data_IF_674445702787
#
_entry.id   IF_674445702787
#
_cell.length_a   1.000
_cell.length_b   1.000
_cell.length_c   1.000
_cell.angle_alpha   90.00
_cell.angle_beta   90.00
_cell.angle_gamma   90.00
#
_symmetry.space_group_name_H-M   'P 1'
#
loop_
_entity.id
_entity.type
_entity.pdbx_description
1 polymer ?
#
# COMPACT_ATOMS: atom_id res chain seq x y z
N UNK A 1 13.93 -43.13 24.96
CA UNK A 1 14.24 -41.74 25.41
C UNK A 1 14.01 -40.95 23.91
N UNK A 2 13.11 -40.71 23.83
CA UNK A 2 12.65 -39.59 22.83
C UNK A 2 13.03 -38.03 22.95
N UNK A 3 14.77 -37.69 21.83
CA UNK A 3 15.03 -36.38 21.78
C UNK A 3 13.74 -35.58 21.29
N UNK A 4 13.54 -34.60 21.98
CA UNK A 4 12.74 -33.68 21.80
C UNK A 4 13.50 -32.08 21.36
N UNK A 5 13.75 -31.73 19.38
CA UNK A 5 14.60 -30.91 19.23
C UNK A 5 13.67 -29.65 19.44
N UNK A 6 14.44 -28.50 20.06
CA UNK A 6 13.73 -27.62 20.11
C UNK A 6 13.29 -26.84 18.93
N UNK A 7 12.05 -26.13 18.87
CA UNK A 7 11.42 -25.61 17.71
C UNK A 7 12.64 -24.28 17.90
N UNK A 8 13.04 -24.00 16.53
CA UNK A 8 13.59 -22.59 16.32
C UNK A 8 12.50 -21.80 16.93
N UNK A 9 12.76 -20.67 17.75
CA UNK A 9 12.66 -19.30 18.19
C UNK A 9 12.46 -18.32 17.19
N UNK A 10 10.84 -17.40 17.16
CA UNK A 10 10.99 -16.78 16.63
C UNK A 10 12.32 -15.99 15.68
N UNK A 11 12.79 -15.44 14.45
CA UNK A 11 14.00 -15.47 14.45
C UNK A 11 14.43 -13.88 14.90
N UNK A 12 14.98 -13.73 15.97
CA UNK A 12 15.08 -11.70 15.98
C UNK A 12 15.58 -11.06 14.85
N UNK A 13 15.49 -10.25 14.07
CA UNK A 13 15.52 -9.38 13.08
C UNK A 13 17.14 -9.26 13.26
N UNK A 14 17.79 -9.36 12.24
CA UNK A 14 19.28 -9.34 12.56
C UNK A 14 19.53 -7.75 12.57
N UNK A 15 20.31 -7.25 13.09
CA UNK A 15 21.20 -5.77 13.59
C UNK A 15 20.88 -4.77 12.38
N UNK A 16 21.23 -5.75 10.76
CA UNK A 16 21.35 -5.34 9.87
C UNK A 16 19.87 -5.11 8.98
N UNK A 17 18.89 -5.84 9.21
CA UNK A 17 17.89 -5.65 8.68
C UNK A 17 16.98 -4.56 9.48
N UNK A 18 16.88 -4.30 10.65
CA UNK A 18 16.96 -3.26 11.62
C UNK A 18 17.34 -1.26 11.45
N UNK A 19 18.59 -1.88 10.98
CA UNK A 19 19.72 -0.99 9.96
C UNK A 19 19.00 -0.36 9.17
N UNK A 20 18.76 -1.05 8.00
CA UNK A 20 18.19 -1.36 6.96
C UNK A 20 16.53 -0.40 6.89
N UNK A 21 15.80 -1.22 7.50
CA UNK A 21 14.54 -0.73 8.38
C UNK A 21 14.34 0.86 8.37
N UNK A 22 15.42 1.18 9.55
CA UNK A 22 15.26 2.36 10.15
C UNK A 22 16.05 3.58 8.84
N UNK A 23 16.72 3.05 8.47
CA UNK A 23 17.73 3.98 7.33
C UNK A 23 16.00 4.49 6.17
N UNK A 24 15.49 3.07 6.07
CA UNK A 24 14.51 3.25 4.74
C UNK A 24 13.09 4.01 5.53
N UNK A 25 12.98 3.82 6.44
CA UNK A 25 11.87 5.00 6.93
C UNK A 25 12.41 6.24 7.25
N UNK A 26 13.31 6.36 7.56
CA UNK A 26 14.15 7.98 7.76
C UNK A 26 14.13 8.46 6.76
N UNK A 27 14.33 8.43 5.26
CA UNK A 27 14.07 8.73 3.75
C UNK A 27 13.15 9.09 3.54
N UNK A 28 12.05 8.23 4.14
CA UNK A 28 10.37 8.68 4.01
C UNK A 28 9.99 9.66 4.78
N UNK A 29 10.05 9.34 6.01
CA UNK A 29 9.84 10.41 7.15
C UNK A 29 10.34 11.71 6.38
N UNK A 30 11.49 12.00 6.38
CA UNK A 30 12.10 13.19 5.85
C UNK A 30 11.53 13.90 4.84
N UNK A 31 11.49 12.89 3.79
CA UNK A 31 10.57 13.32 1.83
C UNK A 31 9.54 13.69 2.22
N UNK A 32 8.58 13.18 2.87
CA UNK A 32 7.21 13.92 2.97
C UNK A 32 7.03 14.88 3.53
N UNK A 33 7.77 14.79 4.74
CA UNK A 33 7.73 16.52 5.28
C UNK A 33 8.14 17.54 4.41
N UNK A 34 9.12 17.17 3.96
CA UNK A 34 9.87 18.49 3.00
C UNK A 34 9.42 18.82 1.63
N UNK A 35 8.75 17.52 0.81
CA UNK A 35 7.11 17.66 0.05
C UNK A 35 6.11 18.56 0.27
N UNK A 36 5.81 18.27 1.40
CA UNK A 36 4.53 18.81 2.22
C UNK A 36 4.62 20.19 2.71
N UNK A 37 5.98 20.57 2.86
CA UNK A 37 6.45 21.76 3.84
C UNK A 37 6.62 22.75 2.37
N UNK A 38 7.23 22.36 1.48
CA UNK A 38 8.17 23.38 0.22
C UNK A 38 7.54 23.22 -1.00
N UNK A 39 6.90 21.99 -0.94
CA UNK A 39 6.34 21.34 -2.47
C UNK A 39 6.97 20.67 -2.75
N UNK A 40 6.34 19.71 -3.59
CA UNK A 40 6.78 18.49 -4.14
C UNK A 40 8.29 18.51 -4.85
N UNK A 41 7.68 19.41 -6.12
CA UNK A 41 8.90 20.28 -7.20
C UNK A 41 10.19 20.93 -6.47
N UNK A 42 9.68 21.58 -5.89
CA UNK A 42 10.76 22.64 -5.31
C UNK A 42 11.97 21.52 -4.27
N UNK A 43 11.80 20.65 -3.86
CA UNK A 43 12.52 19.47 -3.30
C UNK A 43 13.14 19.16 -4.02
N UNK A 44 14.51 18.82 -4.09
CA UNK A 44 15.31 17.63 -4.40
C UNK A 44 16.22 16.63 -4.01
N UNK A 45 16.37 15.50 -4.72
CA UNK A 45 16.69 14.07 -4.17
C UNK A 45 17.97 14.48 -2.98
N UNK A 46 18.88 15.56 -3.59
CA UNK A 46 20.32 15.80 -2.46
C UNK A 46 19.60 16.34 -1.68
N UNK A 47 18.70 17.35 -1.87
CA UNK A 47 18.29 17.57 -0.31
C UNK A 47 17.48 16.69 0.37
N UNK A 48 16.55 15.78 0.36
CA UNK A 48 16.30 15.00 0.53
C UNK A 48 17.39 14.20 1.32
N UNK A 49 18.59 13.84 0.80
CA UNK A 49 19.81 12.61 0.86
C UNK A 49 20.34 13.37 2.14
N UNK A 50 20.67 14.62 2.00
CA UNK A 50 21.40 15.70 3.18
C UNK A 50 20.44 15.49 4.36
N UNK A 51 19.28 15.75 4.21
CA UNK A 51 18.49 15.95 5.73
C UNK A 51 18.28 14.35 6.22
N UNK A 52 18.63 13.11 5.44
CA UNK A 52 18.16 11.69 6.05
C UNK A 52 19.97 11.37 6.39
N UNK A 53 20.64 12.20 5.92
CA UNK A 53 22.03 11.68 6.26
C UNK A 53 22.19 10.97 5.70
N UNK A 54 22.32 10.63 4.28
CA UNK A 54 22.72 9.43 3.90
C UNK A 54 23.31 9.56 2.29
N UNK A 55 23.93 8.95 1.63
CA UNK A 55 24.18 9.57 0.14
C UNK A 55 23.89 9.14 -0.91
N UNK A 56 23.53 9.63 -2.13
CA UNK A 56 22.37 9.39 -3.19
C UNK A 56 22.50 7.31 -3.42
N UNK A 57 24.00 7.21 -3.45
CA UNK A 57 24.02 5.64 -3.31
C UNK A 57 23.43 4.82 -2.55
N UNK A 58 23.09 5.08 -1.80
CA UNK A 58 22.42 4.64 -0.35
C UNK A 58 20.56 4.67 -0.71
N UNK A 59 20.50 6.41 -1.20
CA UNK A 59 18.97 5.95 -1.46
C UNK A 59 18.33 5.71 -2.94
N UNK A 60 18.97 5.35 -3.60
CA UNK A 60 19.33 4.20 -4.77
C UNK A 60 19.02 2.99 -4.49
N UNK A 61 19.83 2.53 -3.41
CA UNK A 61 19.46 1.34 -2.74
C UNK A 61 18.41 1.10 -2.27
N UNK A 62 17.09 1.55 -2.13
CA UNK A 62 16.40 1.64 -1.28
C UNK A 62 14.78 2.35 -2.04
N UNK A 63 15.20 3.16 -3.25
CA UNK A 63 14.40 3.70 -3.92
C UNK A 63 14.93 3.98 -5.28
N UNK A 64 13.76 3.75 -6.67
CA UNK A 64 14.17 4.34 -7.42
C UNK A 64 14.05 5.25 -8.26
N UNK A 65 13.14 6.17 -7.55
CA UNK A 65 12.68 7.47 -7.93
C UNK A 65 11.96 8.14 -6.47
N UNK A 66 12.25 9.54 -6.87
CA UNK A 66 11.64 10.29 -5.92
C UNK A 66 9.82 10.45 -5.57
N UNK A 67 9.37 9.76 -6.71
CA UNK A 67 7.80 9.54 -6.91
C UNK A 67 7.79 8.24 -6.22
N UNK A 68 8.61 7.15 -6.54
CA UNK A 68 8.82 5.47 -5.54
C UNK A 68 8.47 6.18 -4.08
N UNK A 69 9.62 6.87 -3.55
CA UNK A 69 9.91 7.42 -2.18
C UNK A 69 8.77 8.15 -1.61
N UNK A 70 8.34 9.06 -2.88
CA UNK A 70 6.45 9.87 -1.50
C UNK A 70 5.28 8.78 -1.58
N UNK A 71 5.27 7.44 -2.01
CA UNK A 71 4.19 6.76 -1.98
C UNK A 71 4.81 5.37 -1.47
N UNK A 72 6.21 5.08 -0.78
CA UNK A 72 6.67 4.06 -0.19
C UNK A 72 5.72 3.79 1.10
N UNK A 73 4.72 4.39 1.44
CA UNK A 73 3.86 4.33 2.39
C UNK A 73 2.65 2.96 1.99
N UNK A 74 2.32 3.52 0.97
CA UNK A 74 1.26 2.70 -0.05
C UNK A 74 1.71 1.62 -0.57
N UNK A 75 2.72 1.37 -1.03
CA UNK A 75 3.45 0.16 -1.99
C UNK A 75 3.67 -0.82 -0.60
N UNK A 76 3.87 0.07 0.78
CA UNK A 76 4.25 -1.31 1.80
C UNK A 76 2.56 -2.05 2.20
N UNK A 77 1.76 -1.11 2.07
CA UNK A 77 0.39 -1.81 2.03
C UNK A 77 0.36 -2.75 1.21
N UNK A 78 0.55 -2.22 0.04
CA UNK A 78 0.24 -3.70 -1.19
C UNK A 78 0.98 -4.31 -1.51
N UNK A 79 2.10 -4.29 -0.68
CA UNK A 79 3.28 -5.29 -0.51
C UNK A 79 2.78 -6.24 -0.04
N UNK A 80 2.03 -5.78 1.82
CA UNK A 80 1.41 -6.82 2.46
C UNK A 80 -0.01 -7.80 2.23
N UNK A 81 -0.68 -6.58 1.29
CA UNK A 81 -1.62 -7.99 0.70
C UNK A 81 -1.47 -8.93 -0.17
N UNK A 82 -0.59 -8.81 -0.94
CA UNK A 82 -0.05 -9.66 -2.15
C UNK A 82 0.90 -10.72 -1.04
N UNK A 83 1.68 -10.76 0.45
CA UNK A 83 2.02 -11.62 1.08
C UNK A 83 0.88 -12.40 1.88
N UNK A 84 -0.32 -11.51 1.82
CA UNK A 84 -1.28 -12.08 2.57
C UNK A 84 -2.33 -13.10 1.63
N UNK A 85 -2.27 -12.89 0.16
CA UNK A 85 -2.96 -13.14 -0.50
C UNK A 85 -1.76 -14.95 -0.88
N UNK A 86 -0.22 -15.00 -0.78
CA UNK A 86 0.45 -15.63 -0.85
C UNK A 86 0.33 -16.61 0.35
N UNK A 87 0.20 -15.99 1.32
CA UNK A 87 0.22 -17.28 3.00
C UNK A 87 -1.56 -17.86 3.20
N UNK A 88 -2.51 -17.24 2.20
CA UNK A 88 -3.95 -17.29 2.21
C UNK A 88 -3.87 -18.87 1.03
N UNK A 89 -3.18 -18.29 -0.25
CA UNK A 89 -4.15 -18.99 -1.33
C UNK A 89 -5.03 -19.06 -1.99
N UNK A 90 -5.61 -19.69 -2.34
CA UNK A 90 -6.83 -19.89 -3.25
C UNK A 90 -7.45 -21.21 -2.36
N UNK A 91 -8.83 -20.46 -1.41
CA UNK A 91 -9.63 -21.80 -1.42
C UNK A 91 -10.53 -21.81 -1.95
N UNK A 92 -10.74 -21.58 -3.21
CA UNK A 92 -12.07 -21.43 -4.29
C UNK A 92 -13.47 -20.54 -3.65
N UNK A 93 -12.87 -19.55 -2.66
CA UNK A 93 -14.35 -18.52 -2.78
C UNK A 93 -14.01 -17.40 -3.92
N UNK A 94 -15.23 -16.75 -3.89
CA UNK A 94 -15.38 -15.75 -4.98
C UNK A 94 -13.76 -14.65 -4.77
N UNK A 95 -13.08 -14.00 -5.97
CA UNK A 95 -11.96 -13.39 -5.26
C UNK A 95 -12.26 -12.24 -4.82
N UNK A 96 -13.53 -11.44 -5.06
CA UNK A 96 -13.76 -10.00 -4.36
C UNK A 96 -13.18 -10.46 -2.80
N UNK A 97 -14.02 -11.38 -2.44
CA UNK A 97 -14.25 -12.09 -0.58
C UNK A 97 -12.46 -12.28 -0.36
N UNK A 98 -12.13 -12.69 -1.33
CA UNK A 98 -10.35 -13.31 -0.94
C UNK A 98 -9.80 -12.14 -0.58
N UNK A 99 -9.75 -10.82 -2.01
CA UNK A 99 -8.84 -10.11 -2.05
C UNK A 99 -9.29 -8.78 -1.08
N UNK A 100 -10.46 -8.78 -0.78
CA UNK A 100 -10.82 -7.96 0.39
C UNK A 100 -10.28 -8.31 1.45
N UNK A 101 -10.74 -9.74 2.25
CA UNK A 101 -10.29 -10.20 3.29
C UNK A 101 -8.89 -9.98 3.65
N UNK A 102 -7.29 -10.31 2.30
CA UNK A 102 -6.67 -9.68 2.21
C UNK A 102 -6.08 -8.26 2.57
N UNK A 103 -6.52 -7.37 1.69
CA UNK A 103 -6.82 -5.79 2.13
C UNK A 103 -6.47 -5.45 3.32
N UNK A 104 -7.71 -5.91 4.25
CA UNK A 104 -8.29 -5.86 5.76
C UNK A 104 -6.70 -6.38 6.82
N UNK A 105 -6.70 -7.47 6.36
CA UNK A 105 -5.63 -8.01 6.92
C UNK A 105 -3.98 -7.38 6.42
N UNK A 106 -3.99 -6.66 5.50
CA UNK A 106 -2.66 -6.41 5.29
C UNK A 106 -2.80 -4.97 5.88
N UNK A 107 -3.72 -4.17 6.14
CA UNK A 107 -3.97 -2.88 6.65
C UNK A 107 -3.65 -3.07 8.19
N UNK A 108 -4.32 -4.18 8.73
CA UNK A 108 -3.96 -4.25 10.28
C UNK A 108 -2.40 -4.80 10.60
N UNK A 109 -1.76 -5.20 9.88
CA UNK A 109 -0.54 -5.72 9.76
C UNK A 109 0.50 -4.42 9.72
N UNK A 110 0.22 -3.68 8.33
CA UNK A 110 1.24 -2.46 8.79
C UNK A 110 0.88 -1.10 9.08
N UNK A 111 -0.21 -1.09 9.39
CA UNK A 111 -1.30 0.48 9.65
C UNK A 111 -0.23 0.48 11.27
N UNK A 112 0.47 0.78 11.66
CA UNK A 112 0.74 1.77 12.74
C UNK A 112 0.75 3.36 13.24
N UNK A 113 0.82 3.70 13.72
CA UNK A 113 0.69 5.26 14.41
C UNK A 113 1.45 6.08 12.92
N UNK A 114 2.56 5.86 13.12
CA UNK A 114 3.67 5.94 11.86
C UNK A 114 3.39 6.33 10.93
N UNK A 115 3.12 5.07 10.50
CA UNK A 115 2.43 4.49 8.80
C UNK A 115 0.99 5.26 8.31
N UNK A 116 0.51 5.35 9.39
CA UNK A 116 -0.95 6.53 9.49
C UNK A 116 -0.79 7.72 8.99
N UNK A 117 0.31 8.73 9.86
CA UNK A 117 0.52 9.64 9.31
C UNK A 117 1.09 9.56 7.77
N UNK A 118 2.49 9.08 7.58
CA UNK A 118 2.98 8.62 6.67
C UNK A 118 2.28 9.01 5.06
N UNK A 119 1.38 7.54 5.17
CA UNK A 119 0.49 7.29 4.01
C UNK A 119 -0.68 7.96 3.80
N UNK A 120 -1.03 9.21 4.86
CA UNK A 120 -1.51 10.23 4.77
C UNK A 120 -1.25 11.22 3.73
N UNK A 121 -0.57 11.75 4.37
CA UNK A 121 0.97 12.54 3.43
C UNK A 121 1.00 12.39 1.96
N UNK A 122 1.44 10.94 1.96
CA UNK A 122 1.84 10.77 0.19
C UNK A 122 0.49 10.51 -0.29
N UNK A 123 -0.73 10.12 -0.22
CA UNK A 123 -2.20 10.43 -0.64
C UNK A 123 -2.73 11.54 -0.55
N UNK A 124 -2.04 13.11 -0.41
CA UNK A 124 -2.28 14.41 -0.12
C UNK A 124 -1.90 14.37 -1.32
N UNK A 125 -0.19 14.33 -1.54
CA UNK A 125 0.90 14.89 -2.16
C UNK A 125 0.82 13.63 -3.82
N UNK A 126 -0.06 12.57 -3.75
CA UNK A 126 -0.47 12.47 -5.20
C UNK A 126 -1.60 12.96 -5.31
N UNK A 127 -2.88 13.33 -4.79
CA UNK A 127 -3.52 14.45 -5.19
C UNK A 127 -3.17 15.36 -5.80
N UNK A 128 -2.05 16.37 -5.17
CA UNK A 128 -1.56 17.40 -5.80
C UNK A 128 -1.04 17.63 -7.04
N UNK A 129 0.06 16.30 -7.49
CA UNK A 129 1.12 15.98 -8.33
C UNK A 129 1.17 14.89 -9.09
N UNK A 130 0.79 15.36 -10.36
CA UNK A 130 0.35 14.61 -11.57
C UNK A 130 1.50 13.27 -11.91
N UNK A 131 2.58 13.73 -11.14
CA UNK A 131 4.01 12.72 -11.51
C UNK A 131 3.74 11.45 -10.35
N UNK A 132 3.77 12.11 -9.05
CA UNK A 132 3.37 10.79 -8.30
C UNK A 132 2.08 9.97 -8.54
N UNK A 133 0.90 10.89 -8.88
CA UNK A 133 -0.49 10.11 -9.10
C UNK A 133 -0.36 9.22 -10.54
N UNK A 134 0.21 9.44 -11.38
CA UNK A 134 0.86 8.44 -12.67
C UNK A 134 1.76 7.56 -12.28
N UNK A 135 2.62 7.57 -11.28
CA UNK A 135 3.65 6.74 -10.73
C UNK A 135 2.63 5.80 -9.65
N UNK A 136 1.65 6.17 -8.77
CA UNK A 136 0.88 5.34 -8.26
C UNK A 136 -0.14 4.65 -8.90
N UNK A 137 -0.89 5.02 -10.11
CA UNK A 137 -1.48 4.19 -11.01
C UNK A 137 -0.44 2.84 -11.68
N UNK A 138 0.30 3.16 -12.34
CA UNK A 138 1.00 2.17 -12.45
C UNK A 138 1.76 1.09 -11.40
N UNK A 139 1.59 1.50 -10.32
CA UNK A 139 2.29 0.38 -9.45
C UNK A 139 0.78 0.10 -8.86
N UNK A 140 -0.08 0.57 -8.86
CA UNK A 140 -1.30 -0.63 -8.86
C UNK A 140 -1.91 -1.79 -9.99
N UNK A 141 -1.55 -0.87 -10.88
CA UNK A 141 -1.70 -2.74 -12.09
C UNK A 141 -0.20 -3.56 -12.11
N UNK A 142 0.75 -2.90 -11.66
CA UNK A 142 1.81 -4.20 -11.77
C UNK A 142 0.85 -5.09 -10.26
N UNK A 143 0.42 -4.50 -9.19
CA UNK A 143 0.22 -5.43 -8.02
C UNK A 143 -1.09 -5.93 -8.48
N UNK A 144 -2.23 -6.00 -9.32
CA UNK A 144 -3.41 -6.27 -10.00
C UNK A 144 -2.79 -7.34 -10.44
N UNK A 145 -1.60 -7.19 -11.50
CA UNK A 145 -1.08 -8.42 -12.45
C UNK A 145 -0.69 -9.63 -11.57
N UNK A 146 0.41 -9.57 -10.64
CA UNK A 146 0.78 -10.01 -9.43
C UNK A 146 -0.10 -10.63 -8.29
N UNK A 147 -1.15 -10.17 -8.37
CA UNK A 147 -2.33 -11.24 -7.41
C UNK A 147 -2.76 -12.07 -8.36
N UNK A 148 -2.91 -11.89 -9.73
CA UNK A 148 -3.55 -13.16 -10.24
C UNK A 148 -2.36 -13.68 -10.53
N UNK A 149 -1.32 -13.44 -10.63
CA UNK A 149 -0.50 -14.49 -10.77
C UNK A 149 -0.30 -15.46 -9.33
N UNK A 150 -0.38 -14.52 -8.47
CA UNK A 150 -0.47 -15.40 -6.76
C UNK A 150 -1.40 -16.76 -7.00
N UNK A 151 -2.47 -15.34 -7.33
CA UNK A 151 -3.75 -16.63 -6.81
C UNK A 151 -3.74 -17.62 -8.19
N UNK A 152 -2.74 -17.86 -9.34
CA UNK A 152 -3.29 -18.59 -10.39
C UNK A 152 -4.16 -18.86 -11.48
N UNK A 153 -4.83 -17.71 -11.03
CA UNK A 153 -5.89 -16.94 -12.14
C UNK A 153 -4.86 -16.32 -12.92
N UNK A 154 -4.62 -17.02 -14.41
CA UNK A 154 -3.71 -16.46 -15.54
C UNK A 154 -4.04 -14.91 -16.42
N UNK A 155 -2.92 -14.62 -17.26
CA UNK A 155 -3.68 -13.31 -17.36
C UNK A 155 -4.24 -13.36 -18.87
N UNK A 156 -4.47 -14.93 -19.37
CA UNK A 156 -4.78 -14.95 -20.64
C UNK A 156 -6.55 -15.01 -20.81
N UNK A 157 -7.06 -15.74 -19.40
CA UNK A 157 -8.25 -16.45 -19.24
C UNK A 157 -9.15 -15.27 -19.48
N UNK A 158 -10.04 -15.49 -17.76
CA UNK A 158 -11.18 -14.95 -18.02
C UNK A 158 -11.33 -13.63 -17.35
N UNK A 159 -12.14 -12.73 -18.26
CA UNK A 159 -11.66 -11.38 -18.50
C UNK A 159 -12.54 -11.03 -16.87
N UNK A 160 -13.69 -11.92 -16.07
CA UNK A 160 -14.16 -12.03 -14.47
C UNK A 160 -12.69 -11.62 -13.33
N UNK A 161 -11.72 -12.43 -13.55
CA UNK A 161 -11.03 -12.84 -12.74
C UNK A 161 -10.15 -10.88 -12.65
N UNK A 162 -9.65 -10.44 -13.91
CA UNK A 162 -8.98 -9.27 -13.72
C UNK A 162 -10.14 -8.20 -13.39
N UNK A 163 -11.43 -8.07 -14.00
CA UNK A 163 -12.78 -6.91 -13.79
C UNK A 163 -13.11 -7.06 -12.14
N UNK A 164 -12.82 -8.39 -11.33
CA UNK A 164 -13.06 -8.46 -9.83
C UNK A 164 -11.82 -8.15 -8.97
N UNK A 165 -10.67 -8.04 -9.55
CA UNK A 165 -9.67 -7.31 -8.75
C UNK A 165 -9.59 -5.72 -8.75
N UNK A 166 -9.80 -5.22 -10.13
CA UNK A 166 -9.97 -3.79 -10.47
C UNK A 166 -11.07 -3.16 -9.64
N UNK A 167 -12.12 -3.61 -9.57
CA UNK A 167 -13.36 -3.20 -8.41
C UNK A 167 -13.04 -3.19 -7.39
N UNK A 168 -12.12 -4.55 -6.80
CA UNK A 168 -11.30 -4.21 -5.43
C UNK A 168 -10.29 -3.32 -5.21
N UNK A 169 -9.62 -2.93 -6.05
CA UNK A 169 -8.81 -1.81 -6.05
C UNK A 169 -9.09 -0.32 -6.21
N UNK A 170 -10.28 -0.49 -7.32
CA UNK A 170 -11.33 0.87 -7.38
C UNK A 170 -11.87 0.86 -5.79
N UNK A 171 -12.35 0.15 -5.20
CA UNK A 171 -13.16 0.51 -3.89
C UNK A 171 -11.92 0.32 -2.71
N UNK A 172 -10.76 -0.06 -2.71
CA UNK A 172 -9.21 0.24 -1.64
C UNK A 172 -9.07 1.45 -1.90
N UNK A 173 -9.09 2.02 -3.67
CA UNK A 173 -8.63 3.49 -3.25
C UNK A 173 -9.98 5.06 -2.81
N UNK A 174 -11.02 4.25 -3.87
CA UNK A 174 -11.58 5.53 -2.53
C UNK A 174 -11.79 5.57 -1.08
N UNK A 175 -12.18 4.05 -0.70
CA UNK A 175 -11.82 4.33 0.89
C UNK A 175 -10.12 4.84 1.10
N UNK A 176 -9.50 4.61 0.87
CA UNK A 176 -8.09 5.19 1.03
C UNK A 176 -8.14 6.70 1.22
N UNK A 177 -8.70 7.64 -0.39
CA UNK A 177 -8.83 8.63 -0.41
C UNK A 177 -9.67 9.60 0.32
N UNK A 178 -10.83 8.76 0.91
CA UNK A 178 -11.79 9.42 1.69
C UNK A 178 -11.35 9.61 3.31
N UNK A 179 -10.42 8.56 3.07
CA UNK A 179 -9.82 7.88 4.29
C UNK A 179 -8.82 9.50 4.92
N UNK A 180 -7.71 9.64 3.88
CA UNK A 180 -6.68 10.91 3.88
C UNK A 180 -7.14 12.36 3.76
N UNK A 181 -8.27 12.52 3.31
CA UNK A 181 -9.08 13.28 3.26
C UNK A 181 -10.14 13.87 4.27
N UNK A 182 -10.15 12.98 5.42
CA UNK A 182 -10.93 13.04 6.88
C UNK A 182 -10.70 13.96 7.63
N UNK A 183 -10.91 14.90 8.25
CA UNK A 183 -10.69 15.87 9.31
C UNK A 183 -10.12 15.17 9.84
N UNK A 184 -9.01 15.97 10.92
CA UNK A 184 -8.76 15.38 12.17
C UNK A 184 -7.75 14.59 12.06
N UNK A 185 -7.42 13.64 13.28
CA UNK A 185 -6.35 12.55 12.67
C UNK A 185 -7.20 11.23 12.79
N UNK A 186 -7.64 10.96 11.58
CA UNK A 186 -8.26 9.51 11.38
C UNK A 186 -7.16 8.60 11.45
N UNK A 187 -7.69 7.40 12.19
CA UNK A 187 -6.92 6.58 12.53
C UNK A 187 -6.97 5.43 11.86
N UNK A 188 -6.30 3.89 12.37
CA UNK A 188 -6.66 2.31 11.78
C UNK A 188 -7.71 1.93 11.15
N UNK A 189 -8.89 2.04 12.67
CA UNK A 189 -9.95 1.98 12.47
C UNK A 189 -10.57 2.35 11.69
N UNK A 190 -10.84 3.72 11.46
CA UNK A 190 -11.19 4.61 10.41
C UNK A 190 -11.51 4.03 9.01
N UNK A 191 -9.69 3.73 8.64
CA UNK A 191 -9.41 3.26 7.45
C UNK A 191 -10.40 2.18 6.83
N UNK A 192 -10.19 0.59 8.40
CA UNK A 192 -10.74 -0.44 7.86
C UNK A 192 -12.19 -0.10 7.90
N UNK A 193 -13.09 0.79 8.60
CA UNK A 193 -14.26 0.88 8.49
C UNK A 193 -14.81 1.30 7.37
N UNK A 194 -13.79 2.41 6.55
CA UNK A 194 -14.26 3.09 5.22
C UNK A 194 -13.95 1.72 4.16
N UNK A 195 -12.93 0.89 4.27
CA UNK A 195 -12.64 -0.20 3.49
C UNK A 195 -13.90 -1.54 3.23
N UNK A 196 -14.42 -1.52 4.55
CA UNK A 196 -15.46 -2.37 5.29
C UNK A 196 -16.30 -2.06 4.12
N UNK A 197 -16.61 -0.51 4.17
CA UNK A 197 -18.43 0.41 3.31
C UNK A 197 -18.35 0.55 2.01
N UNK A 198 -16.80 0.38 1.76
CA UNK A 198 -16.75 0.61 -0.07
C UNK A 198 -16.25 -0.68 -0.48
N UNK A 199 -16.44 -2.18 0.07
CA UNK A 199 -16.97 -3.20 0.08
C UNK A 199 -17.83 -4.04 -0.40
N UNK A 200 -18.53 -2.96 0.66
CA UNK A 200 -20.10 -3.48 1.03
C UNK A 200 -20.98 -3.07 -0.33
N UNK A 201 -20.47 -1.61 -0.55
CA UNK A 201 -20.95 -0.92 -1.50
C UNK A 201 -21.11 -1.74 -3.15
N UNK A 202 -19.98 -2.26 -3.53
CA UNK A 202 -19.64 -2.84 -4.56
C UNK A 202 -20.96 -3.43 -5.32
N UNK A 203 -21.50 -4.65 -4.53
CA UNK A 203 -22.76 -4.95 -5.03
C UNK A 203 -23.76 -3.96 -5.74
N UNK A 204 -24.62 -2.99 -5.16
CA UNK A 204 -24.99 -2.27 -5.40
C UNK A 204 -24.73 -1.07 -6.78
N UNK A 205 -22.84 -1.13 -6.71
CA UNK A 205 -22.36 -0.10 -7.48
C UNK A 205 -22.93 -0.79 -9.37
N UNK A 206 -23.03 -1.90 -9.14
CA UNK A 206 -23.20 -2.37 -10.82
C UNK A 206 -24.59 -2.12 -10.92
N UNK A 207 -25.53 -1.68 -10.48
CA UNK A 207 -27.00 -1.56 -10.75
C UNK A 207 -27.27 -0.18 -10.52
N UNK A 208 -26.32 0.72 -9.94
CA UNK A 208 -26.72 1.82 -9.90
C UNK A 208 -27.31 3.17 -11.15
N UNK A 209 -28.75 3.27 -11.58
CA UNK A 209 -29.02 4.43 -12.41
C UNK A 209 -28.56 5.46 -12.10
N UNK A 210 -28.55 5.92 -13.28
CA UNK A 210 -28.46 7.77 -13.70
C UNK A 210 -29.45 8.10 -13.23
N UNK A 211 -29.56 9.31 -12.67
CA UNK A 211 -30.82 10.06 -12.26
C UNK A 211 -31.29 10.56 -13.24
N UNK A 212 -32.68 10.32 -13.55
CA UNK A 212 -33.26 11.28 -14.50
C UNK A 212 -33.44 12.21 -14.68
N UNK A 213 -33.44 13.42 -16.11
CA UNK A 213 -33.42 14.82 -15.96
C UNK A 213 -34.87 14.97 -16.11
#
# INVERSE_FOLDING_TARGET
MASTRPRPAASEESLRERKKRRTRRALVDTALERFTLAGYDQVTLDEVCAAAEVSKRTFFRYFASKEELAMAPLQDLWEAFLRVLEEKGSDGRPLVELARDAILEAAERVADREWTHAARLSLRLAGDTPAISAHNLQFCERTTVRALTVLGVGDHGDPRSRLALDMVASAARYALDGWAAAPGTPTVSDLLARYRGAFDALPGGLTVSAPAR
#
